data_IF_534346705353
#
_entry.id   IF_534346705353
#
_cell.length_a   1.000
_cell.length_b   1.000
_cell.length_c   1.000
_cell.angle_alpha   90.00
_cell.angle_beta   90.00
_cell.angle_gamma   90.00
#
_symmetry.space_group_name_H-M   'P 1'
#
loop_
_entity.id
_entity.type
_entity.pdbx_description
1 polymer ?
#
# COMPACT_ATOMS: atom_id res chain seq x y z
N UNK A 1 17.11 10.42 31.76
CA UNK A 1 17.75 9.82 30.37
C UNK A 1 18.99 10.65 29.72
N UNK A 2 20.00 10.34 29.70
CA UNK A 2 20.91 10.84 29.11
C UNK A 2 20.14 11.50 27.55
N UNK A 3 21.17 12.57 27.00
CA UNK A 3 20.94 13.27 25.68
C UNK A 3 21.15 11.77 24.42
N UNK A 4 22.61 11.15 24.92
CA UNK A 4 22.86 10.19 24.23
C UNK A 4 22.58 8.89 24.30
N UNK A 5 21.53 8.62 25.10
CA UNK A 5 21.14 7.21 25.30
C UNK A 5 19.27 7.67 24.71
N UNK A 6 18.79 9.12 24.66
CA UNK A 6 17.82 9.26 23.60
C UNK A 6 18.14 9.09 22.24
N UNK A 7 19.18 9.65 21.91
CA UNK A 7 19.48 9.70 20.49
C UNK A 7 20.50 8.52 20.27
N UNK A 8 20.71 7.66 20.65
CA UNK A 8 20.75 5.78 20.27
C UNK A 8 19.31 5.60 20.29
N UNK A 9 18.66 5.46 21.43
CA UNK A 9 17.57 4.45 21.16
C UNK A 9 16.37 5.43 19.69
N UNK A 10 16.46 6.66 19.22
CA UNK A 10 15.94 7.54 18.57
C UNK A 10 16.52 6.94 16.87
N UNK A 11 17.78 6.39 16.79
CA UNK A 11 18.60 5.89 15.47
C UNK A 11 17.75 4.85 15.41
N UNK A 12 18.18 3.88 16.50
CA UNK A 12 17.62 2.38 16.61
C UNK A 12 15.98 2.20 16.27
N UNK A 13 15.05 2.82 16.73
CA UNK A 13 13.84 2.80 16.01
C UNK A 13 13.55 3.09 14.34
N UNK A 14 14.77 4.32 14.14
CA UNK A 14 14.37 4.61 12.85
C UNK A 14 15.04 3.45 12.10
N UNK A 15 16.23 2.69 12.38
CA UNK A 15 16.54 1.91 11.32
C UNK A 15 15.67 0.57 11.61
N UNK A 16 15.27 0.30 12.62
CA UNK A 16 13.88 -0.76 12.69
C UNK A 16 13.07 -0.50 11.86
N UNK A 17 12.14 0.58 11.33
CA UNK A 17 11.64 1.34 10.97
C UNK A 17 11.72 1.19 9.02
N UNK A 18 13.22 1.70 8.85
CA UNK A 18 13.87 1.50 7.80
C UNK A 18 13.64 0.04 7.31
N UNK A 19 14.06 -1.11 8.22
CA UNK A 19 14.27 -2.28 7.80
C UNK A 19 13.20 -3.02 7.52
N UNK A 20 11.89 -2.50 8.52
CA UNK A 20 10.80 -3.19 8.47
C UNK A 20 9.91 -2.60 6.65
N UNK A 21 9.96 -0.96 6.28
CA UNK A 21 9.89 -0.93 5.25
C UNK A 21 10.34 -1.49 4.03
N UNK A 22 11.89 -2.12 4.04
CA UNK A 22 12.54 -3.01 3.09
C UNK A 22 12.06 -4.21 2.74
N UNK A 23 11.74 -5.19 4.14
CA UNK A 23 11.19 -6.63 3.84
C UNK A 23 9.70 -6.50 3.61
N UNK A 24 9.02 -5.69 3.89
CA UNK A 24 7.50 -5.71 3.63
C UNK A 24 7.62 -5.46 1.96
N UNK A 25 7.87 -4.22 1.34
CA UNK A 25 8.22 -3.14 0.12
C UNK A 25 9.13 -3.56 -0.36
N UNK A 26 10.04 -4.56 -0.12
CA UNK A 26 11.11 -4.72 -1.39
C UNK A 26 11.17 -4.95 -2.94
N UNK A 27 10.24 -5.03 -2.99
CA UNK A 27 9.56 -5.32 -4.67
C UNK A 27 8.70 -4.25 -5.16
N UNK A 28 8.08 -3.12 -4.38
CA UNK A 28 7.77 -2.51 -4.52
C UNK A 28 8.78 -1.21 -4.67
N UNK A 29 9.48 -0.86 -3.75
CA UNK A 29 11.32 0.09 -3.73
C UNK A 29 11.66 -0.31 -5.06
N UNK A 30 11.89 -2.01 -5.55
CA UNK A 30 13.01 -1.57 -6.59
C UNK A 30 12.37 -1.92 -8.08
N UNK A 31 11.04 -1.77 -8.15
CA UNK A 31 10.33 -1.27 -9.18
C UNK A 31 9.57 -2.10 -9.89
N UNK A 32 9.93 -3.47 -9.08
CA UNK A 32 8.85 -5.01 -9.85
C UNK A 32 7.16 -4.56 -9.65
N UNK A 33 6.58 -3.96 -8.52
CA UNK A 33 5.68 -3.63 -8.40
C UNK A 33 4.96 -2.39 -8.23
N UNK A 34 4.20 -1.61 -8.86
CA UNK A 34 3.46 -0.53 -8.69
C UNK A 34 3.34 -0.31 -7.42
N UNK A 35 2.87 -0.99 -6.03
CA UNK A 35 2.10 -0.75 -5.18
C UNK A 35 2.82 -1.71 -3.89
N UNK A 36 2.67 -2.11 -2.60
CA UNK A 36 2.48 -2.95 -1.84
C UNK A 36 1.90 -2.51 -0.72
N UNK A 37 1.31 -3.59 0.26
CA UNK A 37 0.33 -3.35 1.09
C UNK A 37 1.86 -3.37 2.23
N UNK A 38 1.71 -2.53 3.43
CA UNK A 38 2.31 -1.88 4.72
C UNK A 38 1.59 -2.16 5.53
N UNK A 39 1.66 -2.85 6.66
CA UNK A 39 1.34 -3.30 7.91
C UNK A 39 2.55 -2.83 9.26
N UNK A 40 2.14 -1.64 10.30
CA UNK A 40 2.56 -0.93 10.88
C UNK A 40 2.20 -1.25 12.10
N UNK A 41 2.69 -1.14 13.50
CA UNK A 41 2.11 -1.14 14.73
C UNK A 41 1.60 0.72 15.10
N UNK A 42 0.50 0.56 15.18
CA UNK A 42 0.20 2.08 15.02
C UNK A 42 0.76 3.29 15.90
N UNK A 43 1.63 2.81 16.72
CA UNK A 43 2.26 3.80 17.24
C UNK A 43 3.74 3.95 16.95
N UNK A 44 4.06 3.65 15.91
CA UNK A 44 5.30 3.59 15.13
C UNK A 44 4.28 3.99 13.59
N UNK A 45 3.00 4.65 13.35
CA UNK A 45 2.77 4.80 12.22
C UNK A 45 3.47 6.51 11.38
N UNK A 46 3.71 7.16 12.81
CA UNK A 46 3.95 8.62 12.17
C UNK A 46 5.07 8.32 11.98
N UNK A 47 5.91 8.09 12.25
CA UNK A 47 7.76 7.73 12.10
C UNK A 47 7.94 6.44 11.14
N UNK A 48 7.36 5.81 10.95
CA UNK A 48 6.66 4.98 8.86
C UNK A 48 6.42 6.09 7.82
N UNK A 49 5.65 7.23 8.26
CA UNK A 49 5.24 8.49 7.91
C UNK A 49 5.99 9.30 7.03
N UNK A 50 6.81 9.37 8.30
CA UNK A 50 8.08 10.36 7.82
C UNK A 50 9.47 9.58 6.78
N UNK A 51 9.85 8.25 7.12
CA UNK A 51 10.33 7.74 6.23
C UNK A 51 10.11 7.54 4.67
N UNK A 52 8.45 7.38 5.01
CA UNK A 52 8.32 6.70 3.56
C UNK A 52 8.35 8.51 2.68
N UNK A 53 7.96 9.82 3.30
CA UNK A 53 7.81 10.88 2.96
C UNK A 53 9.11 11.45 2.31
N UNK A 54 10.04 11.18 3.02
CA UNK A 54 11.67 10.80 2.89
C UNK A 54 11.98 10.37 1.61
N UNK A 55 11.51 9.03 1.49
CA UNK A 55 12.00 8.38 0.35
C UNK A 55 11.36 8.90 -0.79
N UNK A 56 10.27 9.46 -0.93
CA UNK A 56 9.43 10.28 -1.96
C UNK A 56 9.15 8.85 -2.34
N UNK A 57 8.17 7.88 -1.40
CA UNK A 57 7.24 6.66 -1.52
C UNK A 57 6.05 7.32 -0.77
N UNK A 58 4.55 7.38 -1.51
CA UNK A 58 3.53 7.96 -1.16
C UNK A 58 2.46 6.58 -0.40
N UNK A 59 1.87 7.35 0.28
CA UNK A 59 0.72 6.52 1.24
C UNK A 59 -0.38 6.53 1.15
N UNK A 60 -1.52 5.60 1.09
CA UNK A 60 -2.78 5.65 1.49
C UNK A 60 -3.45 4.89 2.76
N UNK A 61 -3.72 5.24 3.89
CA UNK A 61 -4.24 4.56 4.88
C UNK A 61 -5.72 3.64 4.49
N UNK A 62 -5.52 2.49 4.71
CA UNK A 62 -6.64 1.58 4.21
C UNK A 62 -7.27 1.07 5.31
N UNK A 63 -6.73 0.22 6.01
CA UNK A 63 -7.71 0.21 7.62
C UNK A 63 -6.54 0.17 8.85
N UNK A 64 -7.16 0.79 9.57
CA UNK A 64 -6.96 1.29 11.24
C UNK A 64 -7.65 0.37 12.73
N UNK A 65 -6.51 -0.72 13.34
CA UNK A 65 -7.17 -0.78 14.70
C UNK A 65 -6.55 -0.59 15.54
N UNK A 66 -6.71 -0.75 16.96
CA UNK A 66 -6.16 -0.13 18.24
C UNK A 66 -4.79 -0.19 18.50
N UNK A 67 -4.12 -1.35 17.43
CA UNK A 67 -2.78 -1.78 17.21
C UNK A 67 -2.03 -1.26 16.25
N UNK A 68 -2.86 -1.21 14.93
CA UNK A 68 -2.04 -2.08 13.96
C UNK A 68 -2.75 -0.95 13.29
N UNK A 69 -1.83 0.04 11.60
CA UNK A 69 -2.60 0.14 10.99
C UNK A 69 -1.75 -0.39 9.53
N UNK A 70 -2.89 -0.31 8.25
CA UNK A 70 -2.29 -1.18 6.88
C UNK A 70 -2.69 0.45 6.07
N UNK A 71 -1.51 -0.08 5.53
CA UNK A 71 -1.20 1.02 4.27
C UNK A 71 -1.00 0.63 2.35
N UNK A 72 -1.47 1.41 1.97
CA UNK A 72 -0.91 0.78 0.21
C UNK A 72 0.18 1.90 0.13
N UNK A 73 1.43 1.43 0.05
CA UNK A 73 2.52 2.55 0.01
C UNK A 73 2.68 1.93 -2.06
N UNK A 74 3.20 3.13 -2.42
CA UNK A 74 3.27 3.24 -4.30
C UNK A 74 4.31 4.44 -4.39
N UNK A 75 4.33 4.61 -5.64
CA UNK A 75 4.79 5.60 -6.71
C UNK A 75 4.10 5.70 -6.80
N UNK A 76 4.19 7.42 -6.69
CA UNK A 76 2.44 8.03 -7.51
C UNK A 76 2.74 8.12 -9.06
N UNK A 77 3.68 8.66 -9.62
CA UNK A 77 3.86 8.45 -11.18
C UNK A 77 3.76 7.13 -11.70
N UNK A 78 4.57 5.84 -11.12
CA UNK A 78 4.43 4.45 -11.55
C UNK A 78 3.15 4.00 -11.46
N UNK A 79 2.36 3.90 -10.18
CA UNK A 79 0.97 3.41 -10.40
C UNK A 79 0.00 4.88 -10.92
N UNK A 80 -0.02 5.93 -11.29
CA UNK A 80 -0.42 6.77 -12.54
C UNK A 80 -0.49 6.11 -13.97
N UNK A 81 1.20 5.73 -14.50
CA UNK A 81 1.04 5.10 -15.81
C UNK A 81 0.83 3.95 -15.74
N UNK A 82 0.43 3.10 -14.76
CA UNK A 82 -0.17 1.71 -14.50
C UNK A 82 -1.10 1.87 -14.93
N UNK A 83 -1.92 2.03 -14.33
CA UNK A 83 -3.35 2.77 -14.17
C UNK A 83 -3.86 3.03 -15.96
N UNK A 84 -2.95 4.02 -16.46
CA UNK A 84 -3.30 4.19 -18.10
C UNK A 84 -3.29 3.05 -18.69
N UNK A 85 -2.78 1.80 -18.18
CA UNK A 85 -2.20 1.10 -19.58
C UNK A 85 -4.09 0.49 -19.70
N UNK A 86 -4.40 -0.21 -21.40
CA UNK A 86 -5.33 -0.52 -21.64
C UNK A 86 -5.98 -1.32 -20.91
N UNK A 87 -5.00 -3.02 -20.50
CA UNK A 87 -5.44 -4.09 -19.73
C UNK A 87 -5.69 -3.36 -18.75
N UNK A 88 -5.13 -2.65 -18.21
CA UNK A 88 -5.17 -2.33 -16.49
C UNK A 88 -6.58 -1.72 -16.05
N UNK A 89 -6.69 -0.55 -17.23
CA UNK A 89 -7.65 0.40 -17.04
C UNK A 89 -8.85 -0.66 -17.26
N UNK A 90 -9.14 -1.28 -18.70
CA UNK A 90 -9.97 -2.34 -18.48
C UNK A 90 -10.53 -3.15 -17.35
N UNK A 91 -9.99 -4.00 -16.76
CA UNK A 91 -9.51 -4.66 -15.99
C UNK A 91 -10.47 -3.73 -14.49
N UNK A 92 -10.10 -2.75 -14.25
CA UNK A 92 -10.23 -2.18 -13.10
C UNK A 92 -11.94 -1.40 -13.51
N UNK A 93 -12.04 -1.26 -14.72
CA UNK A 93 -13.45 -1.00 -15.06
C UNK A 93 -14.29 -2.07 -14.85
N UNK A 94 -14.18 -3.19 -15.23
CA UNK A 94 -14.43 -4.26 -14.97
C UNK A 94 -15.10 -4.65 -13.68
N UNK A 95 -14.14 -4.23 -12.68
CA UNK A 95 -14.10 -4.30 -10.94
C UNK A 95 -15.37 -3.00 -10.58
N UNK A 96 -15.89 -2.18 -11.30
CA UNK A 96 -16.54 -1.34 -11.08
C UNK A 96 -15.83 0.17 -10.58
N UNK A 97 -14.85 0.60 -11.59
CA UNK A 97 -13.91 1.47 -10.71
C UNK A 97 -14.58 2.58 -12.37
N UNK A 98 -15.59 3.56 -12.18
CA UNK A 98 -15.86 4.13 -12.84
C UNK A 98 -14.87 5.13 -13.71
N UNK A 99 -14.07 5.54 -12.36
CA UNK A 99 -13.36 6.92 -12.68
C UNK A 99 -11.52 6.03 -12.43
N UNK A 100 -10.72 6.77 -13.08
CA UNK A 100 -9.59 6.22 -12.62
C UNK A 100 -8.28 7.13 -12.62
N UNK A 101 -8.82 8.23 -12.04
CA UNK A 101 -8.03 8.76 -11.46
C UNK A 101 -7.83 8.48 -10.12
N UNK A 102 -6.16 8.56 -10.04
CA UNK A 102 -5.81 8.17 -9.11
C UNK A 102 -6.45 8.40 -7.24
N UNK A 103 -6.81 9.30 -7.44
CA UNK A 103 -7.73 9.60 -5.64
C UNK A 103 -8.67 8.79 -5.61
N UNK A 104 -9.70 8.94 -6.29
CA UNK A 104 -10.79 7.99 -6.65
C UNK A 104 -10.52 6.61 -6.65
N UNK A 105 -9.73 5.94 -7.03
CA UNK A 105 -9.09 4.75 -7.18
C UNK A 105 -8.70 4.48 -5.69
N UNK A 106 -8.09 4.95 -5.19
CA UNK A 106 -7.32 4.78 -3.81
C UNK A 106 -8.53 4.57 -2.97
N UNK A 107 -9.51 5.70 -2.97
CA UNK A 107 -10.64 6.00 -1.83
C UNK A 107 -11.73 5.00 -2.03
N UNK A 108 -12.02 3.99 -3.47
CA UNK A 108 -12.99 3.13 -4.19
C UNK A 108 -11.59 2.04 -3.22
N UNK A 109 -10.79 1.59 -3.43
CA UNK A 109 -10.04 0.26 -2.88
C UNK A 109 -10.09 0.71 -1.54
N UNK A 110 -10.00 1.82 -0.62
CA UNK A 110 -9.94 1.32 1.08
C UNK A 110 -10.94 1.25 1.72
N UNK A 111 -12.32 1.88 0.61
CA UNK A 111 -13.67 1.05 1.26
C UNK A 111 -13.73 -0.47 0.95
N UNK A 112 -13.72 -0.71 -0.39
CA UNK A 112 -13.75 -2.12 -0.52
C UNK A 112 -12.93 -3.33 0.03
N UNK A 113 -11.72 -2.58 0.29
CA UNK A 113 -10.39 -2.97 1.32
C UNK A 113 -10.99 -3.08 3.30
N UNK A 114 -11.80 -2.42 3.19
CA UNK A 114 -11.92 -2.23 4.65
C UNK A 114 -13.29 -2.84 4.99
N UNK A 115 -14.50 -3.08 3.63
CA UNK A 115 -15.53 -3.68 4.31
C UNK A 115 -15.16 -5.45 3.65
N UNK A 116 -13.76 -5.70 3.51
CA UNK A 116 -13.55 -7.25 3.03
C UNK A 116 -13.15 -7.56 4.16
N UNK A 117 -12.29 -6.92 5.04
CA UNK A 117 -12.25 -7.00 6.22
C UNK A 117 -13.04 -7.40 7.61
N UNK A 118 -13.68 -6.83 6.95
CA UNK A 118 -15.33 -6.22 8.02
C UNK A 118 -15.92 -7.88 7.98
N UNK A 119 -15.89 -8.42 6.39
CA UNK A 119 -16.45 -9.44 6.11
C UNK A 119 -17.37 -9.19 5.64
N UNK A 120 -17.97 -8.21 5.21
CA UNK A 120 -19.39 -7.48 4.52
C UNK A 120 -19.41 -7.76 3.36
N UNK A 121 -18.05 -7.98 2.98
CA UNK A 121 -17.70 -8.07 1.03
C UNK A 121 -16.67 -9.09 0.91
N UNK A 122 -17.27 -9.45 -0.63
CA UNK A 122 -16.03 -10.50 -1.60
C UNK A 122 -14.52 -9.82 -1.33
N UNK A 123 -13.37 -10.80 -1.63
CA UNK A 123 -12.17 -10.26 -1.24
C UNK A 123 -11.94 -9.18 -2.99
N UNK A 124 -11.68 -7.91 -2.28
CA UNK A 124 -11.02 -7.05 -4.11
C UNK A 124 -10.29 -7.58 -4.71
N UNK A 125 -10.93 -7.97 -6.04
CA UNK A 125 -9.87 -8.92 -7.25
C UNK A 125 -8.90 -7.78 -7.78
N UNK A 126 -9.19 -6.39 -7.42
CA UNK A 126 -8.26 -5.55 -8.08
C UNK A 126 -7.14 -5.25 -7.34
N UNK A 127 -7.32 -5.54 -5.74
CA UNK A 127 -6.02 -6.01 -5.17
C UNK A 127 -4.43 -6.58 -5.62
N UNK A 128 -5.08 -8.03 -6.60
CA UNK A 128 -4.31 -8.66 -7.13
C UNK A 128 -3.59 -7.59 -8.48
N UNK A 129 -4.38 -6.83 -9.20
CA UNK A 129 -4.27 -5.51 -9.80
C UNK A 129 -3.14 -4.88 -9.41
N UNK A 130 -3.53 -4.21 -8.48
CA UNK A 130 -2.72 -3.11 -7.66
C UNK A 130 -1.48 -3.44 -7.08
N UNK A 131 -1.60 -4.91 -6.52
CA UNK A 131 -0.12 -5.27 -6.08
C UNK A 131 0.86 -6.41 -7.15
N UNK A 132 0.21 -6.04 -8.69
CA UNK A 132 1.06 -6.16 -9.61
C UNK A 132 1.46 -7.67 -10.29
N UNK A 133 0.54 -8.41 -9.57
CA UNK A 133 0.41 -9.46 -10.36
C UNK A 133 -0.79 -9.47 -12.07
N UNK A 134 0.05 -10.36 -12.56
CA UNK A 134 -0.33 -9.86 -14.55
C UNK A 134 -1.91 -10.53 -13.96
N UNK A 135 -2.88 -9.81 -15.23
CA UNK A 135 -4.18 -9.63 -15.50
C UNK A 135 -4.94 -11.38 -15.60
N UNK A 136 -3.87 -11.63 -15.84
CA UNK A 136 -4.61 -13.08 -17.17
C UNK A 136 -4.40 -14.39 -15.43
N UNK A 137 -3.58 -13.56 -14.38
CA UNK A 137 -3.52 -14.86 -12.78
C UNK A 137 -4.85 -14.02 -12.08
N UNK A 138 -5.08 -13.05 -12.68
CA UNK A 138 -6.30 -12.59 -11.51
C UNK A 138 -7.87 -13.37 -11.78
N UNK A 139 -8.06 -13.56 -13.16
CA UNK A 139 -9.28 -14.24 -13.83
C UNK A 139 -9.00 -15.55 -13.48
N UNK A 140 -7.62 -16.59 -12.69
CA UNK A 140 -7.02 -17.86 -12.57
C UNK A 140 -7.97 -18.03 -11.47
N UNK A 141 -7.75 -17.03 -10.11
CA UNK A 141 -7.86 -17.27 -9.11
C UNK A 141 -9.37 -17.25 -8.47
N UNK A 142 -10.09 -17.23 -9.57
CA UNK A 142 -11.82 -17.00 -9.95
C UNK A 142 -12.46 -18.47 -9.82
N UNK A 143 -11.32 -19.04 -10.53
CA UNK A 143 -12.39 -20.63 -11.05
C UNK A 143 -12.12 -21.81 -9.40
#
# INVERSE_FOLDING_TARGET
MSQEVYEMITRLDRERIETHLVVQCAPMISGMKVSNLLNVEKKLAPQMKQVLERSGISYYLLLESEDKATFLVYRKDGLKAYLMQDRVCQSMKSFGYESLDLNDVLSCFQKRYADCMEQIAEFPHEMGLLLGYPVEEIGRAHV
#
